data_IF_979475888225
#
_entry.id   IF_979475888225
#
_cell.length_a   1.000
_cell.length_b   1.000
_cell.length_c   1.000
_cell.angle_alpha   90.00
_cell.angle_beta   90.00
_cell.angle_gamma   90.00
#
_symmetry.space_group_name_H-M   'P 1'
#
loop_
_entity.id
_entity.type
_entity.pdbx_description
1 polymer ?
#
# COMPACT_ATOMS: atom_id res chain seq x y z
N UNK A 1 -0.08 -4.04 -20.98
CA UNK A 1 0.65 -5.60 -20.93
C UNK A 1 1.17 -5.95 -19.69
N UNK A 2 1.22 -7.13 -19.21
CA UNK A 2 2.08 -7.98 -17.76
C UNK A 2 3.53 -6.93 -18.03
N UNK A 3 4.12 -7.09 -19.52
CA UNK A 3 5.73 -6.70 -19.57
C UNK A 3 5.84 -5.25 -19.08
N UNK A 4 5.12 -4.62 -19.44
CA UNK A 4 5.03 -2.81 -19.01
C UNK A 4 5.44 -2.77 -18.01
N UNK A 5 4.72 -3.27 -16.96
CA UNK A 5 4.22 -3.50 -15.39
C UNK A 5 5.51 -3.89 -14.72
N UNK A 6 6.08 -4.92 -15.34
CA UNK A 6 7.30 -5.39 -14.29
C UNK A 6 8.37 -4.41 -14.97
N UNK A 7 8.60 -3.87 -16.08
CA UNK A 7 9.30 -2.64 -16.95
C UNK A 7 9.26 -1.57 -15.80
N UNK A 8 7.87 -1.32 -15.77
CA UNK A 8 7.79 0.22 -14.88
C UNK A 8 8.19 0.02 -13.73
N UNK A 9 7.60 -1.45 -12.93
CA UNK A 9 8.20 -1.15 -11.18
C UNK A 9 9.73 -1.45 -11.22
N UNK A 10 10.04 -2.21 -12.12
CA UNK A 10 11.71 -2.12 -11.93
C UNK A 10 12.61 -1.01 -12.40
N UNK A 11 12.17 -0.07 -13.45
CA UNK A 11 12.41 1.80 -13.47
C UNK A 11 12.23 2.17 -12.24
N UNK A 12 10.82 2.00 -11.75
CA UNK A 12 10.77 2.86 -10.46
C UNK A 12 11.12 2.54 -9.39
N UNK A 13 11.45 0.97 -9.18
CA UNK A 13 12.80 0.52 -8.06
C UNK A 13 14.05 1.24 -8.20
N UNK A 14 14.34 0.97 -9.19
CA UNK A 14 16.30 1.58 -9.25
C UNK A 14 15.86 3.30 -9.24
N UNK A 15 14.80 3.95 -9.36
CA UNK A 15 14.90 5.05 -9.04
C UNK A 15 14.55 5.57 -7.96
N UNK A 16 13.54 4.96 -7.50
CA UNK A 16 12.96 5.06 -5.55
C UNK A 16 14.39 5.08 -4.89
N UNK A 17 14.92 3.45 -5.17
CA UNK A 17 16.02 2.76 -4.51
C UNK A 17 17.48 3.94 -4.85
N UNK A 18 18.05 4.06 -6.01
CA UNK A 18 19.21 4.92 -5.95
C UNK A 18 18.79 6.49 -5.23
N UNK A 19 17.72 7.19 -5.81
CA UNK A 19 17.72 8.29 -5.25
C UNK A 19 17.48 8.70 -3.63
N UNK A 20 16.78 7.91 -3.02
CA UNK A 20 16.92 7.61 -1.49
C UNK A 20 17.70 7.32 -0.62
N UNK A 21 18.75 6.60 -1.56
CA UNK A 21 19.87 6.26 -0.90
C UNK A 21 21.16 7.15 -0.70
N UNK A 22 21.98 7.73 0.06
CA UNK A 22 22.83 8.14 -0.33
C UNK A 22 23.69 8.09 -1.41
N UNK A 23 23.81 7.39 -2.05
CA UNK A 23 23.79 7.94 -3.74
C UNK A 23 23.46 9.32 -4.48
N UNK A 24 22.06 9.08 -3.87
CA UNK A 24 20.88 10.02 -4.58
C UNK A 24 21.13 11.05 -3.33
N UNK A 25 21.88 11.08 -2.57
CA UNK A 25 21.80 12.00 -1.23
C UNK A 25 20.51 11.96 -0.03
N UNK A 26 19.77 11.15 -0.26
CA UNK A 26 18.41 11.20 0.11
C UNK A 26 17.56 11.38 -0.58
N UNK A 27 17.25 12.31 -1.93
CA UNK A 27 16.22 13.33 -2.70
C UNK A 27 16.12 12.37 -4.58
N UNK A 28 14.97 12.16 -3.92
CA UNK A 28 14.51 12.42 -5.51
C UNK A 28 14.18 13.43 -5.85
N UNK A 29 14.16 13.92 -7.18
CA UNK A 29 14.10 15.17 -7.83
C UNK A 29 12.63 16.08 -7.17
N UNK A 30 11.88 15.64 -7.00
CA UNK A 30 10.41 16.56 -6.49
C UNK A 30 10.85 16.23 -4.61
N UNK A 31 12.18 15.70 -4.07
CA UNK A 31 12.61 15.93 -3.06
C UNK A 31 13.40 16.92 -2.79
N UNK A 32 13.93 17.32 -3.86
CA UNK A 32 15.17 18.29 -4.13
C UNK A 32 14.30 19.51 -3.89
N UNK A 33 13.65 19.57 -4.58
CA UNK A 33 12.41 21.06 -5.22
C UNK A 33 11.64 21.36 -3.43
N UNK A 34 11.26 20.38 -2.74
CA UNK A 34 10.74 20.53 -2.12
C UNK A 34 11.80 21.01 -0.47
N UNK A 35 12.85 20.41 -0.66
CA UNK A 35 14.10 20.67 0.26
C UNK A 35 14.10 19.66 1.42
N UNK A 36 13.69 18.79 0.94
CA UNK A 36 13.27 17.47 1.85
C UNK A 36 14.50 15.87 1.49
N UNK A 37 14.73 15.65 2.61
CA UNK A 37 15.67 14.11 2.29
C UNK A 37 15.20 13.14 3.18
N UNK A 38 15.10 11.77 2.86
CA UNK A 38 15.39 10.70 3.35
C UNK A 38 16.66 10.36 4.49
N UNK A 39 16.35 10.19 5.54
CA UNK A 39 17.72 9.51 6.34
C UNK A 39 17.24 8.62 7.56
N UNK A 40 18.17 8.34 8.26
CA UNK A 40 17.76 7.47 9.46
C UNK A 40 17.51 8.18 10.59
N UNK A 41 16.88 7.44 11.99
CA UNK A 41 16.86 8.62 13.22
C UNK A 41 18.21 9.35 13.30
N UNK A 42 19.58 9.24 13.19
CA UNK A 42 20.77 9.88 13.32
C UNK A 42 20.98 10.86 12.47
N UNK A 43 20.15 11.13 11.67
CA UNK A 43 20.49 12.32 10.56
C UNK A 43 21.18 11.74 9.25
N UNK A 44 21.76 10.43 9.55
CA UNK A 44 22.17 9.28 8.60
C UNK A 44 22.01 9.46 6.99
N UNK A 45 22.09 9.23 6.37
CA UNK A 45 22.08 8.89 4.62
C UNK A 45 21.89 7.39 4.98
N UNK A 46 20.77 7.11 4.46
CA UNK A 46 20.28 5.45 4.27
C UNK A 46 21.15 4.71 3.06
N UNK A 47 21.08 3.42 3.27
CA UNK A 47 22.36 2.44 2.61
C UNK A 47 21.26 1.99 1.44
N UNK A 48 21.71 1.59 0.43
CA UNK A 48 21.09 1.39 -0.37
C UNK A 48 20.63 0.37 -0.73
N UNK A 49 20.80 -1.21 -0.36
CA UNK A 49 19.75 -2.21 0.11
C UNK A 49 18.68 -1.75 0.89
N UNK A 50 18.93 -0.69 2.06
CA UNK A 50 17.61 -0.84 2.93
C UNK A 50 16.85 0.95 2.34
N UNK A 51 17.37 1.19 1.46
CA UNK A 51 16.27 2.38 0.20
C UNK A 51 15.38 1.51 -0.43
N UNK A 52 16.80 0.26 -1.01
CA UNK A 52 15.46 -0.56 -1.77
C UNK A 52 14.45 -1.42 -1.72
N UNK A 53 14.60 -2.18 -0.09
CA UNK A 53 13.79 -2.63 0.39
C UNK A 53 12.55 -1.73 1.11
N UNK A 54 13.13 -0.69 1.52
CA UNK A 54 11.84 0.75 1.45
C UNK A 54 11.11 1.10 -0.10
N UNK A 55 11.54 1.30 -0.80
CA UNK A 55 11.38 1.27 -2.69
C UNK A 55 10.13 0.20 -2.37
N UNK A 56 10.68 -0.81 -2.69
CA UNK A 56 9.89 -2.24 -2.78
C UNK A 56 8.50 -2.50 -1.72
N UNK A 57 8.45 -1.85 -0.62
CA UNK A 57 7.00 -2.18 0.07
C UNK A 57 6.76 -0.89 -0.05
N UNK A 58 6.83 0.57 -0.40
CA UNK A 58 6.20 1.16 -1.59
C UNK A 58 5.74 1.36 -3.07
N UNK A 59 6.21 0.51 -3.78
CA UNK A 59 5.80 -0.12 -4.75
C UNK A 59 4.99 -1.36 -4.54
N UNK A 60 5.09 -2.17 -3.87
CA UNK A 60 4.56 -3.51 -3.70
C UNK A 60 3.02 -3.70 -3.92
N UNK A 61 1.93 -2.71 -3.29
CA UNK A 61 0.52 -2.38 -3.64
C UNK A 61 0.40 -2.69 -5.39
N UNK A 62 0.89 -1.50 -5.97
CA UNK A 62 0.88 -1.21 -7.29
C UNK A 62 1.50 -2.07 -8.09
N UNK A 63 2.44 -3.11 -7.79
CA UNK A 63 3.76 -4.33 -8.54
C UNK A 63 2.11 -5.51 -8.30
N UNK A 64 1.70 -5.60 -7.29
CA UNK A 64 0.45 -6.62 -7.24
C UNK A 64 -0.50 -6.38 -7.56
N UNK A 65 -0.98 -5.24 -7.80
CA UNK A 65 -2.42 -4.96 -8.24
C UNK A 65 -2.76 -5.56 -9.64
N UNK A 66 -3.65 -6.09 -10.04
CA UNK A 66 -4.21 -6.79 -10.92
C UNK A 66 -3.34 -8.42 -11.36
N UNK A 67 -2.54 -8.70 -10.54
CA UNK A 67 -1.96 -10.28 -10.57
C UNK A 67 -3.05 -10.82 -10.46
N UNK A 68 -2.83 -12.26 -11.22
CA UNK A 68 -3.51 -13.45 -11.27
C UNK A 68 -2.99 -14.44 -10.80
N UNK A 69 -3.21 -15.26 -9.77
CA UNK A 69 -2.14 -16.09 -9.56
C UNK A 69 -3.31 -17.20 -9.37
N UNK A 70 -2.89 -18.42 -10.79
CA UNK A 70 -3.64 -19.11 -11.22
C UNK A 70 -3.58 -20.65 -10.15
N UNK A 71 -3.93 -20.85 -9.01
CA UNK A 71 -3.77 -21.49 -7.75
C UNK A 71 -4.61 -22.78 -7.72
N UNK A 72 -5.63 -22.55 -8.77
CA UNK A 72 -7.06 -24.01 -8.56
C UNK A 72 -7.61 -23.91 -7.39
N UNK A 73 -7.59 -24.89 -6.36
CA UNK A 73 -8.14 -25.04 -5.15
C UNK A 73 -8.01 -23.84 -4.15
N UNK A 74 -6.82 -23.37 -4.09
CA UNK A 74 -6.89 -22.27 -3.24
C UNK A 74 -6.63 -20.72 -3.95
N UNK A 75 -7.52 -20.41 -4.92
CA UNK A 75 -7.48 -19.36 -5.88
C UNK A 75 -8.33 -18.25 -5.08
N UNK A 76 -9.43 -18.51 -3.95
CA UNK A 76 -10.07 -17.56 -3.42
C UNK A 76 -9.09 -17.01 -1.65
N UNK A 77 -8.34 -18.12 -1.39
CA UNK A 77 -7.31 -17.79 -0.54
C UNK A 77 -5.88 -16.38 -1.23
N UNK A 78 -5.64 -16.95 -2.25
CA UNK A 78 -5.23 -16.22 -2.49
C UNK A 78 -5.41 -14.79 -3.27
N UNK A 79 -6.99 -14.79 -3.77
CA UNK A 79 -7.59 -13.31 -3.74
C UNK A 79 -7.69 -12.68 -2.77
N UNK A 80 -7.90 -13.42 -1.43
CA UNK A 80 -8.02 -12.58 0.06
C UNK A 80 -6.64 -12.30 0.34
N UNK A 81 -5.58 -12.88 0.20
CA UNK A 81 -4.32 -12.56 0.74
C UNK A 81 -3.61 -11.16 -0.29
N UNK A 82 -4.15 -11.65 -1.27
CA UNK A 82 -3.99 -10.14 -2.38
C UNK A 82 -4.65 -9.00 -2.33
N UNK A 83 -5.93 -8.77 -1.99
CA UNK A 83 -6.83 -8.11 -1.88
C UNK A 83 -6.24 -7.45 -0.30
N UNK A 84 -5.93 -7.62 0.71
CA UNK A 84 -5.16 -7.33 1.95
C UNK A 84 -3.52 -6.92 1.50
N UNK A 85 -3.10 -7.11 0.81
CA UNK A 85 -1.35 -6.60 0.67
C UNK A 85 -1.44 -5.60 -0.11
N UNK A 86 -2.66 -5.21 -1.22
CA UNK A 86 -3.63 -4.33 -1.86
C UNK A 86 -3.61 -3.31 -0.91
N UNK A 87 -5.12 -3.61 -0.93
CA UNK A 87 -6.10 -2.34 -0.50
C UNK A 87 -5.21 -1.67 1.24
N UNK A 88 -5.19 -3.51 2.29
CA UNK A 88 -4.81 -3.01 3.25
C UNK A 88 -3.81 -2.58 3.67
N UNK A 89 -2.50 -2.29 2.91
CA UNK A 89 -1.63 -1.94 3.07
C UNK A 89 -1.73 -0.64 2.31
N UNK A 90 -2.61 -0.48 1.64
CA UNK A 90 -2.40 0.96 0.87
C UNK A 90 -3.09 2.09 2.22
N UNK A 91 -3.85 1.32 2.38
CA UNK A 91 -4.93 2.51 3.43
C UNK A 91 -4.55 2.30 4.90
N UNK A 92 -4.07 1.25 5.01
CA UNK A 92 -3.08 1.83 6.49
C UNK A 92 -1.87 2.62 6.44
N UNK A 93 -1.37 2.19 5.25
CA UNK A 93 -0.19 3.46 4.66
C UNK A 93 -0.39 5.19 4.54
N UNK A 94 -1.62 5.16 3.90
CA UNK A 94 -2.66 6.45 3.99
C UNK A 94 -2.85 7.21 5.38
N UNK A 95 -3.62 6.42 5.94
CA UNK A 95 -3.52 6.23 7.39
C UNK A 95 -2.41 6.90 8.19
N UNK A 96 -1.34 6.04 7.98
CA UNK A 96 -0.17 6.39 8.83
C UNK A 96 0.53 7.79 8.32
N UNK A 97 0.49 8.05 6.94
CA UNK A 97 1.01 9.32 6.37
C UNK A 97 0.57 10.54 7.15
N UNK A 98 -1.44 10.47 7.05
CA UNK A 98 -1.98 11.70 7.26
C UNK A 98 -2.03 12.20 8.99
N UNK A 99 -2.32 10.70 9.92
CA UNK A 99 -3.00 11.01 10.92
C UNK A 99 -1.16 10.64 11.75
N UNK A 100 0.15 9.78 11.45
CA UNK A 100 0.68 9.68 12.47
C UNK A 100 1.59 11.28 12.31
N UNK A 101 1.76 12.37 13.03
CA UNK A 101 1.72 13.50 13.25
C UNK A 101 3.40 13.74 13.65
N UNK A 102 3.53 12.95 14.86
CA UNK A 102 4.98 12.82 15.67
C UNK A 102 6.16 12.33 14.53
N UNK A 103 6.48 11.49 13.88
CA UNK A 103 7.58 10.66 13.19
C UNK A 103 7.16 10.88 11.87
N UNK A 104 5.98 11.25 11.32
CA UNK A 104 5.53 11.66 9.72
C UNK A 104 6.08 10.08 9.02
N UNK A 105 6.35 9.27 10.11
CA UNK A 105 6.02 7.69 8.74
C UNK A 105 5.51 6.44 8.25
N UNK A 106 5.03 6.49 7.29
CA UNK A 106 4.18 5.64 6.45
C UNK A 106 4.85 4.33 6.79
N UNK A 107 4.06 2.98 5.97
CA UNK A 107 4.61 1.62 6.39
C UNK A 107 5.65 1.22 5.92
N UNK A 108 5.83 2.06 4.87
CA UNK A 108 7.12 1.78 3.84
C UNK A 108 8.62 2.28 4.93
N UNK A 109 8.20 3.67 5.48
CA UNK A 109 9.23 4.29 6.74
C UNK A 109 9.36 3.68 7.45
N UNK A 110 8.22 2.97 8.17
CA UNK A 110 8.53 1.96 9.39
C UNK A 110 9.37 0.98 9.27
N UNK A 111 9.22 0.41 7.94
CA UNK A 111 9.85 -1.13 7.82
C UNK A 111 11.29 -0.36 7.50
N UNK A 112 11.39 0.05 6.88
CA UNK A 112 12.95 1.13 6.63
C UNK A 112 13.35 1.49 7.59
N UNK A 113 12.81 2.17 8.88
CA UNK A 113 13.45 2.67 9.94
C UNK A 113 13.58 4.06 9.78
N UNK A 114 13.20 4.86 8.62
CA UNK A 114 13.92 6.00 8.20
C UNK A 114 12.41 7.00 8.11
N UNK A 115 13.49 8.39 7.93
CA UNK A 115 12.43 9.65 7.96
C UNK A 115 12.44 10.46 6.77
N UNK A 116 11.44 11.14 6.36
CA UNK A 116 11.30 12.42 5.83
C UNK A 116 11.62 13.55 5.81
N UNK A 117 12.59 14.30 5.95
CA UNK A 117 13.14 15.57 7.10
C UNK A 117 13.65 16.23 6.25
N UNK A 118 13.30 17.96 6.73
CA UNK A 118 14.11 19.02 5.88
C UNK A 118 15.37 18.41 5.97
N UNK A 119 16.05 18.51 4.17
CA UNK A 119 17.17 18.86 3.85
C UNK A 119 18.53 19.66 4.92
N UNK A 120 18.27 20.29 5.29
CA UNK A 120 19.24 20.97 6.38
C UNK A 120 19.33 20.69 7.81
N UNK A 121 18.30 19.80 7.95
CA UNK A 121 17.86 19.46 9.48
C UNK A 121 19.41 18.20 9.66
N UNK A 122 20.05 18.56 10.36
CA UNK A 122 20.89 17.69 11.58
C UNK A 122 20.48 16.98 12.72
N UNK A 123 19.58 17.50 13.23
CA UNK A 123 19.19 17.14 14.23
C UNK A 123 18.98 15.60 14.69
N UNK A 124 19.12 14.34 15.45
CA UNK A 124 18.75 13.32 15.73
C UNK A 124 16.97 13.60 16.27
N UNK A 125 16.45 12.10 15.63
CA UNK A 125 14.83 11.96 16.08
C UNK A 125 14.78 11.13 17.20
N UNK A 126 14.33 11.61 18.54
CA UNK A 126 13.92 10.57 19.39
C UNK A 126 12.31 10.55 19.33
N UNK A 127 11.52 10.73 18.68
CA UNK A 127 10.21 10.29 19.16
C UNK A 127 10.08 9.36 18.10
N UNK A 128 9.18 8.56 19.17
CA UNK A 128 8.82 7.07 18.30
C UNK A 128 7.14 7.00 18.13
N UNK A 129 6.78 6.19 17.51
CA UNK A 129 5.46 6.09 16.90
C UNK A 129 4.92 5.58 18.32
N UNK A 130 3.42 6.86 18.01
CA UNK A 130 2.31 6.30 18.78
C UNK A 130 1.70 5.05 18.90
N UNK A 131 2.45 3.96 19.84
CA UNK A 131 1.59 2.37 19.81
C UNK A 131 0.53 2.17 19.01
N UNK A 132 -0.87 2.93 20.07
CA UNK A 132 -2.32 2.91 18.88
C UNK A 132 -2.30 2.88 17.82
N UNK A 133 -1.75 3.89 17.00
CA UNK A 133 -0.98 3.49 15.31
C UNK A 133 -1.36 1.93 14.22
N UNK A 134 -0.31 1.38 15.65
CA UNK A 134 -0.12 0.28 14.84
C UNK A 134 -1.82 -0.66 15.03
N UNK A 135 -2.22 -0.78 16.00
CA UNK A 135 -3.64 -0.95 16.71
C UNK A 135 -4.82 -1.08 15.20
N UNK A 136 -4.62 1.06 14.88
CA UNK A 136 -6.11 1.38 13.66
C UNK A 136 -5.55 0.80 12.81
N UNK A 137 -4.03 0.62 12.28
CA UNK A 137 -3.58 0.74 11.02
C UNK A 137 -4.08 -1.38 10.66
N UNK A 138 -3.95 -2.13 11.38
CA UNK A 138 -4.38 -3.65 12.16
C UNK A 138 -5.59 -3.44 11.52
N UNK A 139 -6.50 -2.35 12.55
CA UNK A 139 -8.04 -2.62 12.47
C UNK A 139 -8.31 -2.46 11.08
N UNK A 140 -7.71 -1.41 9.94
CA UNK A 140 -8.10 -0.85 8.55
C UNK A 140 -7.96 -2.45 7.77
N UNK A 141 -6.65 -2.95 8.21
CA UNK A 141 -6.32 -3.92 7.37
C UNK A 141 -7.24 -5.37 7.50
N UNK A 142 -8.31 -5.47 8.62
CA UNK A 142 -9.14 -6.28 8.86
C UNK A 142 -10.52 -5.52 8.25
N UNK A 143 -11.01 -4.65 8.38
CA UNK A 143 -12.18 -4.20 8.01
C UNK A 143 -11.78 -4.39 5.70
N UNK A 144 -10.58 -4.03 5.76
CA UNK A 144 -10.58 -4.27 3.99
C UNK A 144 -11.36 -5.96 3.72
N UNK A 145 -10.51 -6.16 5.14
CA UNK A 145 -10.65 -8.44 5.30
C UNK A 145 -11.82 -8.95 4.90
N UNK A 146 -13.20 -7.97 6.00
CA UNK A 146 -14.46 -7.83 6.69
C UNK A 146 -14.54 -7.85 4.80
N UNK A 147 -14.14 -6.57 3.90
CA UNK A 147 -15.52 -6.23 2.66
C UNK A 147 -15.56 -7.58 2.00
N UNK A 148 -14.21 -7.95 1.77
CA UNK A 148 -14.08 -8.70 0.98
C UNK A 148 -14.22 -10.32 1.12
N UNK A 149 -14.48 -10.66 2.50
CA UNK A 149 -15.35 -11.90 2.56
C UNK A 149 -16.79 -11.67 2.67
N UNK A 150 -17.20 -10.42 2.49
CA UNK A 150 -18.05 -9.97 2.03
C UNK A 150 -19.13 -10.88 1.15
N UNK A 151 -20.14 -11.75 1.13
CA UNK A 151 -21.10 -12.47 0.29
C UNK A 151 -21.60 -11.30 -0.76
N UNK A 152 -21.64 -11.85 -1.94
CA UNK A 152 -22.12 -10.84 -3.05
C UNK A 152 -23.51 -11.03 -3.29
N UNK A 153 -24.01 -10.00 -2.48
CA UNK A 153 -25.44 -9.53 -2.60
C UNK A 153 -25.95 -9.29 -4.06
N UNK A 154 -25.23 -9.10 -5.34
CA UNK A 154 -25.52 -8.87 -5.88
C UNK A 154 -26.58 -9.91 -7.13
N UNK A 155 -25.93 -10.78 -6.68
CA UNK A 155 -27.14 -12.47 -7.16
C UNK A 155 -28.58 -12.26 -6.69
N UNK A 156 -28.97 -12.14 -7.03
CA UNK A 156 -30.76 -11.82 -6.27
C UNK A 156 -30.98 -13.05 -6.40
N UNK A 157 -31.28 -13.44 -5.40
CA UNK A 157 -32.12 -15.15 -5.10
C UNK A 157 -33.25 -15.40 -6.22
N UNK A 158 -32.90 -16.70 -6.52
CA UNK A 158 -33.74 -17.37 -7.81
C UNK A 158 -35.13 -17.01 -7.50
N UNK A 159 -35.57 -17.49 -6.60
CA UNK A 159 -36.81 -16.63 -6.17
C UNK A 159 -37.42 -15.40 -7.14
N UNK A 160 -36.38 -14.14 -6.46
CA UNK A 160 -36.62 -12.84 -7.11
C UNK A 160 -36.89 -12.82 -8.79
N UNK A 161 -35.80 -13.74 -9.07
CA UNK A 161 -35.87 -13.49 -10.62
C UNK A 161 -37.51 -14.21 -10.96
N UNK A 162 -37.44 -16.04 -10.72
CA UNK A 162 -38.45 -16.24 -11.00
C UNK A 162 -39.43 -15.38 -11.10
N UNK A 163 -39.77 -14.65 -10.11
CA UNK A 163 -40.74 -13.74 -8.92
C UNK A 163 -41.50 -12.76 -10.43
N UNK A 164 -40.45 -11.97 -10.69
CA UNK A 164 -39.84 -10.91 -11.62
C UNK A 164 -40.71 -11.49 -13.46
N UNK A 165 -40.17 -12.54 -13.58
CA UNK A 165 -40.23 -13.17 -14.78
C UNK A 165 -42.16 -13.80 -15.06
N UNK A 166 -42.33 -13.91 -13.78
CA UNK A 166 -43.55 -14.78 -13.69
C UNK A 166 -44.69 -13.36 -13.90
N UNK A 167 -44.34 -12.29 -13.35
CA UNK A 167 -45.03 -10.81 -13.96
C UNK A 167 -44.60 -10.26 -14.96
N UNK A 168 -44.04 -10.55 -16.30
CA UNK A 168 -44.07 -10.00 -17.17
C UNK A 168 -44.20 -10.69 -18.21
N UNK A 169 -44.17 -11.81 -17.78
CA UNK A 169 -45.06 -12.86 -18.62
C UNK A 169 -46.21 -13.22 -18.68
N UNK A 170 -46.80 -12.66 -17.79
CA UNK A 170 -48.33 -13.44 -17.67
C UNK A 170 -49.35 -11.31 -17.79
N UNK A 171 -49.50 -11.35 -19.22
CA UNK A 171 -50.60 -10.07 -19.45
C UNK A 171 -51.59 -10.73 -18.21
N UNK A 172 -51.70 -9.30 -17.85
CA UNK A 172 -53.39 -8.90 -17.37
C UNK A 172 -54.33 -9.48 -18.33
N UNK A 173 -55.36 -10.34 -18.22
CA UNK A 173 -56.46 -10.89 -18.44
C UNK A 173 -57.47 -10.05 -18.54
#
# INVERSE_FOLDING_TARGET
GRTGRFIGGAIALVYFGTLNSRIGQGQTLGKRLLKIRVTDAKAALVSLPRSAFRATILLLPVALNGMHVPAGEHEQLWGIVLSILIFGVSVAGVYLYSCNRRTRQSIHDLAGGTFVRNAESTSEIYEEIWKPHFAIAGGLCLAVLGVVLMPDTSEQPEFVQQFILDRTLTPAI
#
